data_IF_482645293641
#
_entry.id   IF_482645293641
#
_cell.length_a   1.000
_cell.length_b   1.000
_cell.length_c   1.000
_cell.angle_alpha   90.00
_cell.angle_beta   90.00
_cell.angle_gamma   90.00
#
_symmetry.space_group_name_H-M   'P 1'
#
loop_
_entity.id
_entity.type
_entity.pdbx_description
1 polymer ?
#
# COMPACT_ATOMS: atom_id res chain seq x y z
N UNK A 1 -13.91 -14.19 7.85
CA UNK A 1 -13.96 -13.28 6.22
C UNK A 1 -12.67 -12.72 7.26
N UNK A 2 -11.75 -12.64 6.42
CA UNK A 2 -9.91 -12.09 6.82
C UNK A 2 -10.30 -10.99 6.28
N UNK A 3 -9.44 -10.08 7.12
CA UNK A 3 -9.27 -8.64 6.85
C UNK A 3 -8.41 -8.06 6.60
N UNK A 4 -7.71 -7.97 5.25
CA UNK A 4 -6.14 -7.53 4.89
C UNK A 4 -5.99 -5.60 5.59
N UNK A 5 -6.94 -5.00 5.94
CA UNK A 5 -6.44 -4.03 6.61
C UNK A 5 -7.70 -2.84 7.61
N UNK A 6 -7.08 -3.59 8.66
CA UNK A 6 -7.66 -2.99 9.90
C UNK A 6 -7.64 -1.10 9.90
N UNK A 7 -8.55 -0.36 10.71
CA UNK A 7 -8.21 1.08 10.50
C UNK A 7 -6.47 1.72 11.14
N UNK A 8 -6.75 1.16 11.83
CA UNK A 8 -5.05 1.07 12.15
C UNK A 8 -4.17 1.14 11.07
N UNK A 9 -4.05 0.65 10.01
CA UNK A 9 -2.89 0.58 8.95
C UNK A 9 -3.77 1.60 7.93
N UNK A 10 -4.63 2.21 8.18
CA UNK A 10 -4.87 3.51 7.08
C UNK A 10 -4.41 5.05 7.87
N UNK A 11 -3.32 5.38 6.93
CA UNK A 11 -2.69 6.54 7.56
C UNK A 11 -3.16 7.63 6.46
N UNK A 12 -4.20 8.74 7.37
CA UNK A 12 -4.07 9.66 6.87
C UNK A 12 -3.95 10.75 6.66
N UNK A 13 -3.14 12.31 5.52
CA UNK A 13 -3.13 13.36 5.85
C UNK A 13 -1.60 13.21 6.22
N UNK A 14 -0.90 12.08 6.00
CA UNK A 14 0.74 12.82 5.92
C UNK A 14 1.74 13.79 5.15
N UNK A 15 2.78 14.01 5.58
CA UNK A 15 3.70 14.81 5.39
C UNK A 15 4.49 14.32 4.81
N UNK A 16 4.99 13.52 3.87
CA UNK A 16 5.58 12.67 3.41
C UNK A 16 5.79 13.67 2.24
N UNK A 17 7.75 13.74 1.72
CA UNK A 17 8.18 14.66 0.68
C UNK A 17 8.43 13.32 -0.44
N UNK A 18 9.29 12.40 0.08
CA UNK A 18 10.05 11.76 -1.24
C UNK A 18 9.35 10.09 -0.94
N UNK A 19 9.57 9.52 -2.30
CA UNK A 19 9.24 7.52 -2.16
C UNK A 19 10.17 6.97 -0.56
N UNK A 20 10.97 7.65 -0.71
CA UNK A 20 11.71 6.88 0.46
C UNK A 20 11.40 6.97 2.17
N UNK A 21 10.91 8.22 1.64
CA UNK A 21 10.27 8.50 3.29
C UNK A 21 8.51 7.67 3.23
N UNK A 22 7.85 7.41 2.22
CA UNK A 22 6.74 6.90 2.44
C UNK A 22 7.23 5.29 2.54
N UNK A 23 8.19 4.57 2.11
CA UNK A 23 8.68 3.45 2.32
C UNK A 23 9.39 2.72 3.58
N UNK A 24 9.96 4.15 4.03
CA UNK A 24 10.44 3.89 5.52
C UNK A 24 9.50 4.33 6.52
N UNK A 25 8.12 4.83 6.47
CA UNK A 25 7.05 4.73 7.32
C UNK A 25 5.99 3.87 7.51
N UNK A 26 5.94 3.06 5.73
CA UNK A 26 5.29 1.86 5.80
C UNK A 26 6.09 0.59 6.51
N UNK A 27 7.56 0.41 6.54
CA UNK A 27 8.39 -0.42 7.03
C UNK A 27 8.50 -0.23 8.48
N UNK A 28 7.84 0.86 9.20
CA UNK A 28 8.18 1.79 10.70
C UNK A 28 7.09 0.73 11.58
N UNK A 29 5.86 1.53 10.69
CA UNK A 29 4.68 1.02 10.77
C UNK A 29 3.99 -0.43 10.77
N UNK A 30 4.68 -1.20 9.62
CA UNK A 30 4.63 -2.64 9.81
C UNK A 30 5.09 -3.09 11.16
N UNK A 31 6.35 -2.76 11.35
CA UNK A 31 6.69 -3.24 13.25
C UNK A 31 5.99 -3.03 14.22
N UNK A 32 5.75 -2.03 14.18
CA UNK A 32 4.59 -1.09 14.89
C UNK A 32 3.28 -1.62 15.20
N UNK A 33 2.46 -2.46 13.93
CA UNK A 33 1.49 -3.69 13.71
C UNK A 33 1.71 -4.62 14.91
N UNK A 34 2.84 -5.22 14.34
CA UNK A 34 3.36 -6.48 14.53
C UNK A 34 3.21 -7.54 13.49
N UNK A 35 3.10 -6.48 12.08
CA UNK A 35 3.26 -7.30 11.12
C UNK A 35 5.09 -7.94 10.65
N UNK A 36 5.29 -7.40 10.91
CA UNK A 36 6.99 -7.86 11.09
C UNK A 36 7.66 -7.49 12.39
N UNK A 37 8.68 -8.04 12.97
CA UNK A 37 9.49 -7.81 13.52
C UNK A 37 11.37 -7.83 13.11
N UNK A 38 11.47 -7.47 11.72
CA UNK A 38 12.01 -6.69 11.13
C UNK A 38 12.26 -5.79 10.59
N UNK A 39 11.94 -4.78 10.50
CA UNK A 39 11.55 -3.35 9.89
C UNK A 39 12.69 -2.96 8.98
N UNK A 40 14.02 -3.36 8.81
CA UNK A 40 14.84 -3.36 7.95
C UNK A 40 14.07 -4.14 6.63
N UNK A 41 14.45 -5.44 7.28
CA UNK A 41 13.86 -6.43 5.67
C UNK A 41 12.81 -6.14 5.23
N UNK A 42 12.05 -5.21 5.78
CA UNK A 42 10.84 -4.38 5.22
C UNK A 42 10.61 -3.87 4.29
N UNK A 43 12.05 -2.85 4.50
CA UNK A 43 12.33 -1.30 3.96
C UNK A 43 12.78 -1.96 2.67
N UNK A 44 14.19 -2.83 2.81
CA UNK A 44 14.75 -3.53 1.58
C UNK A 44 14.13 -4.39 0.88
N UNK A 45 13.00 -5.18 0.66
CA UNK A 45 12.11 -5.42 0.38
C UNK A 45 11.14 -4.87 -0.97
N UNK A 46 11.02 -3.36 -0.08
CA UNK A 46 10.14 -2.06 -0.73
C UNK A 46 11.30 -2.06 -1.82
N UNK A 47 12.62 -1.32 -1.33
CA UNK A 47 13.95 -0.62 -2.27
C UNK A 47 13.95 -1.73 -3.32
N UNK A 48 13.80 -3.02 -2.92
CA UNK A 48 14.22 -3.68 -4.29
C UNK A 48 13.27 -3.87 -5.49
N UNK A 49 12.00 -4.02 -4.87
CA UNK A 49 10.64 -4.04 -5.85
C UNK A 49 10.57 -2.57 -6.51
N UNK A 50 11.26 -1.44 -6.02
CA UNK A 50 11.02 -0.14 -6.61
C UNK A 50 11.92 -0.10 -7.87
N UNK A 51 12.97 -0.70 -6.88
CA UNK A 51 14.23 -0.70 -8.28
C UNK A 51 14.43 -1.51 -9.45
N UNK A 52 13.07 -2.55 -9.27
CA UNK A 52 12.25 -3.43 -10.59
C UNK A 52 12.02 -2.25 -11.88
N UNK A 53 11.04 -0.99 -10.92
CA UNK A 53 10.74 -0.36 -12.18
C UNK A 53 9.62 0.35 -10.79
N UNK A 54 9.17 1.27 -11.11
CA UNK A 54 8.12 1.93 -9.91
C UNK A 54 6.87 1.62 -9.84
N UNK A 55 6.10 1.35 -8.92
CA UNK A 55 4.96 0.73 -8.27
C UNK A 55 3.81 2.09 -8.21
N UNK A 56 4.28 2.88 -9.02
CA UNK A 56 2.83 4.16 -9.02
C UNK A 56 1.89 3.59 -10.45
N UNK A 57 1.08 3.66 -10.28
CA UNK A 57 -0.40 3.40 -10.91
C UNK A 57 -0.88 4.28 -12.04
N UNK A 58 -1.86 4.47 -11.66
CA UNK A 58 -2.83 5.69 -12.26
C UNK A 58 -3.42 6.47 -11.45
N UNK A 59 -3.82 7.97 -11.73
CA UNK A 59 -4.81 9.05 -11.05
C UNK A 59 -4.19 9.09 -9.58
N UNK A 60 -2.48 9.13 -9.67
CA UNK A 60 -2.34 9.66 -8.37
C UNK A 60 -2.32 8.32 -7.14
N UNK A 61 -2.57 7.15 -7.43
CA UNK A 61 -2.38 6.12 -6.62
C UNK A 61 -0.75 5.07 -7.07
N UNK A 62 -0.22 4.52 -6.31
CA UNK A 62 1.04 3.79 -5.88
C UNK A 62 0.57 2.97 -4.82
N UNK A 63 1.13 1.56 -5.62
CA UNK A 63 0.76 0.08 -4.98
C UNK A 63 1.84 -0.59 -4.72
N UNK A 64 3.14 0.19 -3.55
CA UNK A 64 4.24 -0.50 -3.23
C UNK A 64 4.34 -1.81 -2.81
N UNK A 65 5.30 -2.98 -2.84
CA UNK A 65 5.38 -4.04 -2.71
C UNK A 65 6.15 -4.39 -1.94
N UNK A 66 6.50 -5.44 -0.30
CA UNK A 66 7.30 -5.78 0.11
C UNK A 66 6.87 -7.17 0.39
N UNK A 67 7.61 -8.53 -0.38
CA UNK A 67 7.62 -9.61 0.03
C UNK A 67 8.37 -10.23 0.34
N UNK A 68 8.79 -10.46 1.84
CA UNK A 68 9.86 -11.32 2.39
C UNK A 68 9.21 -11.91 3.84
N UNK A 69 9.89 -13.02 4.25
CA UNK A 69 9.41 -13.84 5.14
C UNK A 69 9.46 -13.46 6.32
N UNK A 70 10.05 -12.20 6.38
CA UNK A 70 10.00 -11.23 7.91
C UNK A 70 8.85 -10.36 7.92
N UNK A 71 7.73 -10.64 6.81
CA UNK A 71 6.35 -10.52 6.91
C UNK A 71 5.71 -11.82 7.45
N UNK A 72 4.64 -11.28 8.72
CA UNK A 72 4.13 -12.59 9.29
C UNK A 72 2.87 -13.19 8.51
N UNK A 73 2.25 -12.46 8.12
CA UNK A 73 0.60 -12.78 7.21
C UNK A 73 1.16 -11.45 6.49
N UNK A 74 -0.34 -11.70 5.53
CA UNK A 74 -0.13 -10.75 4.00
C UNK A 74 -1.17 -9.71 4.85
N UNK A 75 -0.60 -8.60 4.62
CA UNK A 75 -1.53 -7.28 5.33
C UNK A 75 -1.52 -5.91 4.17
N UNK A 76 -2.40 -5.03 4.05
CA UNK A 76 -2.22 -3.82 2.92
C UNK A 76 -2.41 -2.44 4.06
N UNK A 77 -1.61 -1.90 3.98
CA UNK A 77 -1.41 -0.34 4.20
C UNK A 77 -1.92 0.53 3.89
N UNK A 78 -2.68 1.69 4.02
CA UNK A 78 -3.07 2.15 3.24
C UNK A 78 -2.19 3.53 4.13
N UNK A 79 -1.43 4.87 2.52
CA UNK A 79 -1.28 6.06 2.87
C UNK A 79 -2.27 7.21 1.98
N UNK A 80 -2.14 8.12 2.70
CA UNK A 80 -2.88 9.65 1.95
C UNK A 80 -1.69 10.19 2.50
N UNK A 81 -1.39 11.28 1.11
CA UNK A 81 -0.61 12.59 1.43
C UNK A 81 -1.15 13.74 1.39
N UNK A 82 -0.63 14.96 2.17
CA UNK A 82 -0.68 16.27 2.59
C UNK A 82 -0.63 17.08 0.75
N UNK A 83 0.42 15.99 0.23
CA UNK A 83 1.03 16.85 -1.04
C UNK A 83 1.26 15.55 -1.72
N UNK A 84 1.71 15.83 -2.84
CA UNK A 84 2.03 14.92 -3.85
C UNK A 84 3.42 14.42 -3.50
N UNK A 85 4.07 13.31 -3.97
CA UNK A 85 5.25 12.64 -3.87
C UNK A 85 5.64 13.03 -5.15
N UNK A 86 6.39 13.82 -5.06
CA UNK A 86 6.92 14.60 -6.44
C UNK A 86 8.03 13.50 -7.10
N UNK A 87 9.04 12.49 -6.27
CA UNK A 87 9.68 11.28 -7.19
C UNK A 87 9.41 10.39 -7.35
N UNK A 88 7.97 10.00 -7.01
CA UNK A 88 7.35 8.75 -7.31
C UNK A 88 6.62 8.66 -8.76
N UNK A 89 7.20 7.77 -9.83
CA UNK A 89 6.41 8.03 -11.36
C UNK A 89 5.61 7.44 -11.43
N UNK A 90 4.89 7.64 -11.96
CA UNK A 90 3.12 6.81 -12.07
C UNK A 90 3.30 6.44 -13.71
N UNK A 91 2.06 5.51 -14.21
CA UNK A 91 1.92 4.87 -15.65
C UNK A 91 1.79 6.07 -16.35
N UNK A 92 0.49 6.91 -16.15
CA UNK A 92 0.46 7.89 -16.67
C UNK A 92 0.50 9.69 -16.35
N UNK A 93 1.82 9.57 -16.02
CA UNK A 93 1.98 10.63 -15.42
C UNK A 93 1.69 11.77 -14.08
N UNK A 94 0.41 10.84 -13.54
CA UNK A 94 -0.13 11.66 -12.44
C UNK A 94 1.11 12.32 -11.34
N UNK A 95 0.39 12.32 -10.76
CA UNK A 95 1.30 12.82 -8.98
C UNK A 95 1.30 11.82 -7.94
N UNK A 96 1.88 11.31 -7.28
CA UNK A 96 1.28 10.00 -6.25
C UNK A 96 0.92 10.63 -4.95
N UNK A 97 -0.42 10.56 -5.26
CA UNK A 97 -1.02 11.31 -3.65
C UNK A 97 -1.98 9.88 -2.48
N UNK A 98 -1.80 8.51 -3.25
CA UNK A 98 -2.25 7.77 -2.37
C UNK A 98 -1.41 6.31 -2.72
N UNK A 99 -1.00 6.09 -1.26
CA UNK A 99 -0.58 4.54 -1.62
C UNK A 99 -0.93 3.60 -1.05
N UNK A 100 -1.45 2.44 -1.46
CA UNK A 100 -1.88 0.83 -0.98
C UNK A 100 -1.08 -0.08 -1.04
N UNK A 101 -0.06 -0.28 0.05
CA UNK A 101 0.83 -1.10 0.61
C UNK A 101 0.50 -2.52 0.22
N UNK A 102 1.03 -3.32 -0.17
CA UNK A 102 1.16 -5.00 0.01
C UNK A 102 2.51 -5.44 0.77
N UNK A 103 2.09 -6.08 1.50
CA UNK A 103 3.26 -6.91 2.48
C UNK A 103 2.69 -7.89 2.56
N UNK A 104 3.55 -9.11 2.16
CA UNK A 104 3.59 -10.42 2.09
C UNK A 104 4.44 -11.52 2.31
N UNK A 105 4.29 -12.45 2.81
CA UNK A 105 5.23 -13.36 3.19
C UNK A 105 6.00 -13.94 1.69
N UNK A 106 7.31 -14.12 1.74
CA UNK A 106 7.75 -14.68 0.23
C UNK A 106 7.08 -15.95 0.13
N UNK A 107 6.94 -16.79 0.90
CA UNK A 107 6.26 -18.04 0.59
C UNK A 107 4.74 -17.77 0.04
N UNK A 108 4.41 -17.11 0.52
CA UNK A 108 2.96 -16.88 -0.04
C UNK A 108 2.91 -16.11 -1.70
N UNK A 109 4.25 -15.43 -2.03
CA UNK A 109 4.36 -14.61 -3.05
C UNK A 109 3.70 -15.22 -4.38
N UNK A 110 4.03 -16.46 -4.65
CA UNK A 110 3.17 -17.18 -6.16
C UNK A 110 1.58 -17.07 -6.06
N UNK A 111 1.00 -16.87 -4.68
CA UNK A 111 -0.48 -17.10 -4.85
C UNK A 111 -0.95 -15.61 -4.74
N UNK A 112 -0.61 -15.78 -2.76
CA UNK A 112 -1.51 -14.46 -2.09
C UNK A 112 -1.01 -13.12 -2.75
N UNK A 113 -0.12 -12.93 -3.42
CA UNK A 113 0.95 -11.70 -3.95
C UNK A 113 -0.24 -11.19 -5.24
N UNK A 114 -0.43 -11.96 -5.74
CA UNK A 114 -0.82 -12.14 -7.19
C UNK A 114 -1.89 -11.76 -6.82
N UNK A 115 -2.82 -12.77 -6.18
CA UNK A 115 -4.48 -12.61 -5.76
C UNK A 115 -4.89 -10.73 -5.76
N UNK A 116 -3.93 -10.87 -4.53
CA UNK A 116 -4.08 -9.16 -3.92
C UNK A 116 -3.61 -8.40 -5.00
N UNK A 117 -2.63 -8.48 -5.89
CA UNK A 117 -2.69 -7.53 -6.23
C UNK A 117 -3.72 -7.16 -7.25
N UNK A 118 -3.89 -8.51 -8.18
CA UNK A 118 -5.28 -8.12 -9.10
C UNK A 118 -6.40 -7.79 -8.49
N UNK A 119 -6.59 -8.06 -7.62
CA UNK A 119 -8.11 -7.41 -7.31
C UNK A 119 -7.95 -5.81 -6.77
N UNK A 120 -6.94 -5.35 -6.21
CA UNK A 120 -6.31 -4.34 -5.90
C UNK A 120 -6.49 -2.93 -7.16
N UNK A 121 -5.71 -4.02 -8.32
CA UNK A 121 -5.61 -3.48 -9.47
C UNK A 121 -6.86 -3.30 -10.17
N UNK A 122 -7.90 -4.03 -9.84
CA UNK A 122 -9.26 -3.99 -10.73
C UNK A 122 -10.06 -3.23 -9.78
N UNK A 123 -9.47 -2.94 -8.76
CA UNK A 123 -10.66 -1.92 -7.99
C UNK A 123 -10.23 -0.58 -8.09
N UNK A 124 -8.58 -0.29 -8.88
CA UNK A 124 -8.44 0.78 -8.93
C UNK A 124 -8.69 1.00 -10.18
N UNK A 125 -9.42 0.75 -10.99
CA UNK A 125 -10.58 0.68 -12.31
C UNK A 125 -11.47 1.00 -12.11
N UNK A 126 -11.44 1.19 -11.21
CA UNK A 126 -13.29 2.08 -10.70
C UNK A 126 -13.01 3.49 -9.65
N UNK A 127 -13.40 4.63 -10.99
CA UNK A 127 -13.25 6.24 -10.55
C UNK A 127 -13.81 6.35 -9.41
N UNK A 128 -15.04 5.65 -9.08
CA UNK A 128 -16.21 5.96 -7.86
C UNK A 128 -15.16 5.16 -6.75
N UNK A 129 -14.56 4.24 -6.53
CA UNK A 129 -13.36 3.52 -5.33
C UNK A 129 -12.27 4.43 -5.40
N UNK A 130 -11.80 5.16 -6.49
CA UNK A 130 -11.02 6.13 -6.18
C UNK A 130 -11.19 7.38 -5.64
N UNK A 131 -12.50 7.92 -5.81
CA UNK A 131 -12.89 9.33 -5.13
C UNK A 131 -13.32 8.91 -3.70
N UNK A 132 -13.62 7.91 -3.58
CA UNK A 132 -14.17 7.91 -2.33
C UNK A 132 -12.91 7.65 -1.10
N UNK A 133 -11.89 6.90 -1.57
CA UNK A 133 -10.44 6.78 -0.83
C UNK A 133 -10.32 8.34 -0.43
N UNK A 134 -10.32 9.02 -1.78
CA UNK A 134 -9.85 10.25 -1.77
C UNK A 134 -10.25 11.31 -0.85
N UNK A 135 -11.66 11.22 -0.79
CA UNK A 135 -12.68 11.72 -0.06
C UNK A 135 -13.18 11.43 1.38
N UNK A 136 -12.58 10.23 1.78
CA UNK A 136 -12.71 9.55 3.23
C UNK A 136 -12.04 10.69 4.55
N UNK A 137 -13.02 10.92 5.26
CA UNK A 137 -12.32 11.91 6.17
C UNK A 137 -12.07 10.86 7.63
N UNK A 138 -12.07 9.29 7.51
CA UNK A 138 -11.88 8.33 8.57
C UNK A 138 -11.38 6.80 8.08
N UNK A 139 -10.10 6.83 9.15
CA UNK A 139 -9.02 5.38 8.46
C UNK A 139 -10.42 4.15 8.20
N UNK A 140 -11.67 4.43 9.11
CA UNK A 140 -12.27 2.99 8.89
C UNK A 140 -13.28 3.01 7.68
N UNK A 141 -13.30 4.22 7.03
CA UNK A 141 -14.04 4.62 5.30
C UNK A 141 -13.24 3.61 4.51
N UNK A 142 -11.70 3.49 4.90
CA UNK A 142 -10.90 3.25 3.72
C UNK A 142 -10.47 1.72 3.74
N UNK A 143 -10.82 1.51 5.05
CA UNK A 143 -10.66 0.17 5.73
C UNK A 143 -11.66 -0.72 5.19
N UNK A 144 -12.93 -0.25 5.28
CA UNK A 144 -13.71 -0.80 4.58
C UNK A 144 -14.10 -0.94 2.85
N UNK A 145 -13.80 0.17 2.61
CA UNK A 145 -13.42 0.11 1.11
C UNK A 145 -12.77 -0.81 0.53
N UNK A 146 -11.26 -1.02 1.06
CA UNK A 146 -10.81 -2.05 0.56
C UNK A 146 -11.11 -2.94 0.77
N UNK A 147 -11.38 -3.61 1.66
CA UNK A 147 -11.70 -4.94 2.22
C UNK A 147 -12.80 -5.69 1.92
N UNK A 148 -14.13 -4.41 1.28
CA UNK A 148 -15.25 -4.88 0.33
C UNK A 148 -14.40 -5.58 -0.96
N UNK A 149 -13.27 -5.09 -1.48
CA UNK A 149 -12.25 -5.48 -2.69
C UNK A 149 -11.76 -6.23 -2.86
N UNK A 150 -11.42 -6.70 -1.65
CA UNK A 150 -10.59 -7.77 -0.99
C UNK A 150 -11.16 -9.11 -0.90
N UNK A 151 -12.34 -9.09 -0.13
CA UNK A 151 -12.95 -10.59 0.20
C UNK A 151 -13.95 -11.41 -0.63
N UNK A 152 -13.40 -11.12 -1.96
CA UNK A 152 -13.89 -11.89 -2.75
C UNK A 152 -13.52 -13.50 -3.11
#
# INVERSE_FOLDING_TARGET
>A
MKEFVQPAQVLLDLDCMTKDEVLALLSDKALELGITNDRDAVKAAFDAREDEGSTGMMDGFAVPHAKTDAIKDAAVIVTRFTAPIADWESIDGSEITVGIALLVPDAEAGSTHITLLAKIARALMDDAFRDAIRAATEPGQVSELINGRLSD
#
